data_IF_473623035136
#
_entry.id   IF_473623035136
#
_cell.length_a   1.000
_cell.length_b   1.000
_cell.length_c   1.000
_cell.angle_alpha   90.00
_cell.angle_beta   90.00
_cell.angle_gamma   90.00
#
_symmetry.space_group_name_H-M   'P 1'
#
loop_
_entity.id
_entity.type
_entity.pdbx_description
1 polymer ?
#
# COMPACT_ATOMS: atom_id res chain seq x y z
N UNK A 1 5.49 -8.43 -16.50
CA UNK A 1 5.99 -8.98 -15.08
C UNK A 1 5.08 -10.60 -14.93
N UNK A 2 6.07 -11.41 -14.43
CA UNK A 2 6.05 -12.35 -13.54
C UNK A 2 4.94 -12.62 -12.29
N UNK A 3 3.98 -12.14 -12.06
CA UNK A 3 3.65 -12.26 -10.83
C UNK A 3 3.78 -13.19 -9.59
N UNK A 4 3.90 -14.55 -10.83
CA UNK A 4 4.83 -15.68 -9.26
C UNK A 4 6.01 -15.06 -8.59
N UNK A 5 6.96 -14.54 -9.38
CA UNK A 5 8.06 -14.50 -9.11
C UNK A 5 8.11 -12.98 -7.78
N UNK A 6 7.17 -12.08 -7.77
CA UNK A 6 6.86 -11.28 -6.95
C UNK A 6 5.77 -12.05 -5.46
N UNK A 7 5.13 -12.81 -5.68
CA UNK A 7 4.30 -13.42 -4.94
C UNK A 7 5.70 -14.62 -3.85
N UNK A 8 6.53 -15.09 -4.90
CA UNK A 8 7.19 -15.72 -3.94
C UNK A 8 8.20 -15.17 -2.92
N UNK A 9 9.20 -14.18 -3.24
CA UNK A 9 9.80 -13.18 -3.11
C UNK A 9 8.74 -12.29 -1.51
N UNK A 10 8.01 -12.14 -1.79
CA UNK A 10 7.02 -11.64 -0.74
C UNK A 10 6.56 -13.17 0.03
N UNK A 11 6.62 -14.16 -0.13
CA UNK A 11 6.37 -15.65 0.28
C UNK A 11 7.95 -15.75 1.98
N UNK A 12 9.03 -15.44 1.32
CA UNK A 12 10.03 -15.91 2.32
C UNK A 12 10.10 -14.39 3.20
N UNK A 13 10.00 -13.18 2.11
CA UNK A 13 9.94 -11.82 3.03
C UNK A 13 8.77 -12.04 4.43
N UNK A 14 7.58 -13.08 4.22
CA UNK A 14 6.91 -13.04 5.17
C UNK A 14 7.70 -14.56 6.34
N UNK A 15 8.02 -15.52 5.66
CA UNK A 15 8.35 -16.38 6.35
C UNK A 15 10.21 -15.58 7.32
N UNK A 16 10.96 -14.93 6.84
CA UNK A 16 12.07 -14.15 7.63
C UNK A 16 11.20 -13.40 8.76
N UNK A 17 9.79 -12.11 8.67
CA UNK A 17 9.37 -11.57 9.57
C UNK A 17 8.93 -12.88 10.80
N UNK A 18 7.97 -13.73 10.28
CA UNK A 18 7.86 -14.86 11.61
C UNK A 18 8.75 -15.17 12.12
N UNK A 19 9.91 -15.72 11.78
CA UNK A 19 11.38 -15.93 12.24
C UNK A 19 11.72 -15.13 13.37
N UNK A 20 11.53 -13.61 12.91
CA UNK A 20 12.19 -12.43 13.85
C UNK A 20 11.01 -11.88 14.77
N UNK A 21 9.95 -12.29 15.08
CA UNK A 21 8.45 -11.93 15.75
C UNK A 21 8.11 -10.62 15.10
N UNK A 22 8.46 -10.18 13.71
CA UNK A 22 7.38 -8.76 12.92
C UNK A 22 7.16 -9.58 12.36
N UNK A 23 6.46 -8.00 11.84
CA UNK A 23 4.89 -7.99 11.14
C UNK A 23 5.38 -7.59 9.56
N UNK A 24 5.15 -8.58 8.51
CA UNK A 24 5.29 -7.86 7.14
C UNK A 24 3.92 -7.12 6.85
N UNK A 25 4.42 -5.49 6.64
CA UNK A 25 2.97 -5.05 5.95
C UNK A 25 3.41 -4.54 4.47
N UNK A 26 2.85 -5.14 3.66
CA UNK A 26 2.98 -4.85 2.42
C UNK A 26 1.91 -3.41 1.90
N UNK A 27 2.78 -2.33 1.37
CA UNK A 27 1.95 -1.16 0.93
C UNK A 27 1.86 -1.03 -0.70
N UNK A 28 0.75 -1.01 -1.48
CA UNK A 28 0.69 -0.35 -2.57
C UNK A 28 0.39 1.18 -3.05
N UNK A 29 1.88 1.69 -3.45
CA UNK A 29 0.90 3.48 -3.73
C UNK A 29 1.23 3.81 -4.54
N UNK A 30 -0.08 4.88 -4.68
CA UNK A 30 -0.89 5.41 -5.63
C UNK A 30 0.26 6.26 -6.43
N UNK A 31 0.08 6.04 -8.10
CA UNK A 31 0.38 6.55 -8.95
C UNK A 31 -1.10 7.81 -9.42
N UNK A 32 -0.37 8.85 -10.32
CA UNK A 32 -1.30 9.62 -10.85
C UNK A 32 -1.97 9.06 -11.92
N UNK A 33 -1.33 7.73 -12.72
CA UNK A 33 -1.94 7.12 -13.65
C UNK A 33 -3.06 6.50 -12.68
N UNK A 34 -2.52 5.56 -12.08
CA UNK A 34 -3.64 4.73 -11.22
C UNK A 34 -5.10 5.31 -10.71
N UNK A 35 -5.26 6.87 -10.72
CA UNK A 35 -6.12 7.30 -10.48
C UNK A 35 -7.01 7.62 -11.39
N UNK A 36 -6.59 7.87 -13.19
CA UNK A 36 -6.93 8.06 -13.82
C UNK A 36 -7.53 7.11 -14.81
N UNK A 37 -6.37 6.10 -15.22
CA UNK A 37 -6.42 4.84 -15.82
C UNK A 37 -6.83 3.71 -15.25
N UNK A 38 -7.17 3.43 -13.85
CA UNK A 38 -6.81 2.19 -13.78
C UNK A 38 -6.08 0.89 -13.73
N UNK A 39 -4.14 1.55 -14.21
CA UNK A 39 -3.37 0.66 -14.51
C UNK A 39 -2.62 -0.31 -14.00
N UNK A 40 -3.11 -0.19 -12.43
CA UNK A 40 -2.57 -1.40 -11.41
C UNK A 40 -3.76 -2.28 -10.94
N UNK A 41 -4.86 -1.93 -11.38
CA UNK A 41 -6.43 -2.79 -10.72
C UNK A 41 -6.26 -4.20 -10.92
N UNK A 42 -5.68 -4.75 -12.26
CA UNK A 42 -5.69 -6.24 -12.56
C UNK A 42 -4.54 -6.66 -11.34
N UNK A 43 -3.50 -6.21 -11.48
CA UNK A 43 -2.34 -6.58 -10.76
C UNK A 43 -2.65 -6.55 -9.21
N UNK A 44 -3.37 -5.60 -8.87
CA UNK A 44 -3.50 -5.49 -7.38
C UNK A 44 -4.51 -6.35 -6.84
N UNK A 45 -5.58 -6.91 -7.96
CA UNK A 45 -6.44 -8.03 -7.28
C UNK A 45 -6.00 -9.36 -7.67
N UNK A 46 -4.67 -9.35 -8.23
CA UNK A 46 -4.46 -10.63 -8.22
C UNK A 46 -3.56 -10.75 -7.06
N UNK A 47 -3.32 -9.22 -6.52
CA UNK A 47 -1.86 -9.81 -5.53
C UNK A 47 -2.55 -10.29 -3.73
N UNK A 48 -3.58 -9.59 -3.78
CA UNK A 48 -4.39 -9.60 -2.44
C UNK A 48 -5.01 -10.46 -2.00
N UNK A 49 -5.17 -11.54 -3.03
CA UNK A 49 -5.92 -13.01 -2.31
C UNK A 49 -4.48 -13.53 -1.93
N UNK A 50 -3.42 -13.73 -2.49
CA UNK A 50 -2.12 -13.77 -2.45
C UNK A 50 -1.67 -14.04 -1.15
N UNK A 51 -1.52 -12.25 -1.01
CA UNK A 51 -1.10 -12.06 0.36
C UNK A 51 -1.70 -12.63 1.74
N UNK A 52 -2.72 -12.53 1.43
CA UNK A 52 -3.78 -13.23 2.07
C UNK A 52 -3.80 -14.40 2.42
N UNK A 53 -3.85 -15.18 1.67
CA UNK A 53 -3.30 -16.56 2.04
C UNK A 53 -1.79 -16.93 3.10
N UNK A 54 -1.06 -15.96 2.98
CA UNK A 54 -0.09 -16.18 3.42
C UNK A 54 0.10 -15.31 4.98
N UNK A 55 -0.70 -14.77 5.07
CA UNK A 55 -1.23 -14.20 6.38
C UNK A 55 -0.16 -12.46 6.32
N UNK A 56 -0.52 -12.43 5.11
CA UNK A 56 0.75 -10.78 5.00
C UNK A 56 -0.57 -9.66 4.62
N UNK A 57 -0.35 -8.88 6.20
CA UNK A 57 -1.28 -7.57 5.58
C UNK A 57 -0.74 -6.52 4.50
N UNK A 58 -2.09 -6.50 3.65
CA UNK A 58 -1.59 -5.92 2.74
C UNK A 58 -2.75 -4.50 2.57
N UNK A 59 -1.91 -2.43 2.46
CA UNK A 59 -2.91 -2.03 2.44
C UNK A 59 -2.50 -0.98 1.35
N UNK A 60 -3.61 -1.32 0.81
CA UNK A 60 -4.14 -0.93 -0.76
C UNK A 60 -4.54 0.93 -0.88
N UNK A 61 -3.32 1.55 -0.62
CA UNK A 61 -3.90 3.36 -1.20
C UNK A 61 -4.41 3.59 -2.04
N UNK A 62 -4.21 3.25 -3.24
CA UNK A 62 -5.00 3.52 -4.24
C UNK A 62 -6.56 3.07 -4.18
N UNK A 63 -7.06 2.51 -3.37
CA UNK A 63 -8.58 2.52 -3.26
C UNK A 63 -8.56 3.70 -2.51
N UNK A 64 -7.93 3.84 -1.30
CA UNK A 64 -7.96 4.94 -0.42
C UNK A 64 -8.23 6.68 -1.22
N UNK A 65 -6.90 6.55 -2.02
CA UNK A 65 -6.65 7.23 -3.12
C UNK A 65 -7.90 8.15 -3.82
N UNK A 66 -8.38 6.99 -4.30
CA UNK A 66 -9.86 7.36 -5.35
C UNK A 66 -11.18 7.54 -4.59
N UNK A 67 -11.15 7.66 -2.97
CA UNK A 67 -12.30 7.00 -2.12
C UNK A 67 -12.15 8.89 -1.78
N UNK A 68 -11.05 9.15 -1.31
CA UNK A 68 -10.87 10.38 -1.04
C UNK A 68 -10.58 11.54 -1.38
N UNK A 69 -9.84 11.72 -2.95
CA UNK A 69 -9.38 12.52 -3.12
C UNK A 69 -10.43 12.92 -4.54
N UNK A 70 -10.58 14.23 -4.40
CA UNK A 70 -11.48 15.26 -5.32
C UNK A 70 -10.75 15.11 -6.52
N UNK A 71 -11.41 14.64 -7.69
CA UNK A 71 -10.68 14.74 -8.85
C UNK A 71 -9.24 15.79 -9.09
N UNK A 72 -10.29 17.36 -8.87
CA UNK A 72 -9.61 18.63 -9.39
C UNK A 72 -8.79 18.78 -8.43
N UNK A 73 -7.92 18.16 -6.79
CA UNK A 73 -7.15 17.83 -6.29
C UNK A 73 -6.09 16.74 -6.54
N UNK A 74 -6.38 16.05 -7.90
CA UNK A 74 -5.29 14.83 -7.97
C UNK A 74 -3.97 15.55 -8.57
N UNK A 75 -3.90 16.35 -9.30
CA UNK A 75 -2.75 17.35 -9.72
C UNK A 75 -1.88 17.27 -8.45
N UNK A 76 -2.59 18.21 -7.53
CA UNK A 76 -1.34 18.78 -6.52
C UNK A 76 -0.87 17.79 -5.49
N UNK A 77 -0.92 16.94 -5.37
CA UNK A 77 -1.00 15.89 -5.23
C UNK A 77 0.63 14.81 -5.73
N UNK A 78 1.10 15.25 -6.66
CA UNK A 78 1.87 14.86 -7.91
C UNK A 78 3.07 16.35 -7.89
N UNK A 79 4.31 15.83 -8.37
CA UNK A 79 4.89 16.73 -8.91
C UNK A 79 5.61 15.95 -10.53
N UNK A 80 5.26 16.67 -11.32
CA UNK A 80 5.94 16.39 -12.74
C UNK A 80 5.23 14.86 -13.23
N UNK A 81 5.78 14.13 -12.68
CA UNK A 81 5.52 12.46 -13.46
C UNK A 81 5.04 12.23 -12.15
N UNK A 82 4.18 11.12 -12.74
CA UNK A 82 3.87 9.73 -12.12
C UNK A 82 3.58 9.31 -10.60
N UNK A 83 5.19 9.38 -10.31
CA UNK A 83 5.46 8.43 -9.16
C UNK A 83 6.17 9.36 -7.70
N UNK A 84 6.15 10.81 -8.53
CA UNK A 84 6.55 11.62 -7.32
C UNK A 84 5.26 12.48 -6.43
N UNK A 85 5.34 12.22 -5.30
CA UNK A 85 4.47 13.37 -4.61
C UNK A 85 5.42 14.37 -4.09
N UNK A 86 4.12 15.24 -4.02
CA UNK A 86 4.30 16.65 -3.38
C UNK A 86 4.56 16.71 -1.90
N UNK A 87 4.57 17.78 -1.31
CA UNK A 87 4.51 17.70 0.04
C UNK A 87 3.05 17.58 0.52
N UNK A 88 2.14 17.91 -0.50
CA UNK A 88 0.60 17.57 -0.19
C UNK A 88 0.70 15.91 -0.50
N UNK A 89 1.21 15.03 -1.25
CA UNK A 89 0.81 14.10 -1.53
C UNK A 89 1.57 13.07 -0.57
N UNK A 90 3.04 13.42 -0.21
CA UNK A 90 3.75 12.78 1.10
C UNK A 90 2.83 12.80 2.31
N UNK A 91 1.95 13.94 2.86
CA UNK A 91 0.99 14.14 3.95
C UNK A 91 -0.27 13.20 3.94
N UNK A 92 -0.80 13.69 2.14
CA UNK A 92 -2.24 12.23 2.12
C UNK A 92 -1.28 10.68 2.49
N UNK A 93 -0.52 10.40 1.68
CA UNK A 93 0.32 8.69 2.09
C UNK A 93 0.54 8.48 3.67
N UNK A 94 1.03 9.49 4.22
CA UNK A 94 1.67 9.45 5.47
C UNK A 94 0.26 9.26 6.25
N UNK A 95 -1.06 9.74 6.40
CA UNK A 95 -2.05 10.17 7.16
C UNK A 95 -2.77 8.90 7.02
N UNK A 96 -3.02 8.64 5.80
CA UNK A 96 -3.70 7.31 5.80
C UNK A 96 -2.72 6.24 5.80
N UNK A 97 -1.91 6.07 6.06
CA UNK A 97 -1.01 4.90 6.99
C UNK A 97 -1.11 5.10 8.01
N UNK A 98 -0.60 5.75 8.74
CA UNK A 98 -0.91 6.04 9.93
C UNK A 98 -1.81 5.52 10.45
N UNK A 99 -3.27 5.93 9.74
CA UNK A 99 -4.55 5.64 10.04
C UNK A 99 -5.14 3.89 10.36
N UNK A 100 -4.27 3.67 9.27
CA UNK A 100 -4.17 2.08 8.39
C UNK A 100 -3.49 1.30 9.55
N UNK A 101 -2.28 1.30 9.60
CA UNK A 101 -1.37 1.01 10.57
C UNK A 101 -1.73 0.71 11.87
N UNK A 102 -2.49 1.99 12.22
CA UNK A 102 -3.23 1.82 14.06
C UNK A 102 -4.48 1.07 14.17
N UNK A 103 -4.57 0.90 12.60
CA UNK A 103 -6.09 -0.17 13.70
C UNK A 103 -5.25 -1.92 13.58
N UNK A 104 -4.17 -2.27 13.30
CA UNK A 104 -3.62 -3.79 13.17
C UNK A 104 -2.75 -3.71 14.55
N UNK A 105 -3.74 -4.90 15.17
CA UNK A 105 -3.21 -4.92 16.74
C UNK A 105 -1.41 -5.25 17.04
N UNK A 106 -0.90 -5.78 16.21
CA UNK A 106 0.51 -5.40 16.10
C UNK A 106 1.11 -4.28 16.55
N UNK A 107 0.35 -3.43 15.24
CA UNK A 107 1.14 -1.90 15.75
C UNK A 107 0.43 -0.89 16.94
N UNK A 108 -1.01 -1.16 17.05
CA UNK A 108 -1.69 -0.81 17.91
C UNK A 108 -0.87 -1.23 19.33
N UNK A 109 -0.91 -2.63 19.63
CA UNK A 109 -0.13 -2.63 20.63
C UNK A 109 0.94 -1.91 21.28
N UNK A 110 2.05 -1.53 20.14
CA UNK A 110 3.51 -0.78 19.84
C UNK A 110 3.17 0.45 20.55
N UNK A 111 1.96 1.19 19.81
CA UNK A 111 1.89 2.24 19.67
C UNK A 111 1.44 2.60 21.30
N UNK A 112 0.90 1.50 22.30
CA UNK A 112 0.31 2.20 23.36
C UNK A 112 1.67 2.41 24.57
N UNK A 113 3.06 2.28 24.12
CA UNK A 113 4.36 2.39 24.91
C UNK A 113 4.61 3.94 24.51
#
# INVERSE_FOLDING_TARGET
KNPDIVVKVLDELGKINREKNSTLVVVYLPTRSDYYLNVSDFWRQRLEPELAQRNIVFVDLIAEFRRRVPHEQVEALFIGGDGHYSVAGNQFVADVLYEKLSTLPAVSEELKE
#
